data_IF_843441401068
#
_entry.id   IF_843441401068
#
_cell.length_a   1.000
_cell.length_b   1.000
_cell.length_c   1.000
_cell.angle_alpha   90.00
_cell.angle_beta   90.00
_cell.angle_gamma   90.00
#
_symmetry.space_group_name_H-M   'P 1'
#
loop_
_entity.id
_entity.type
_entity.pdbx_description
1 polymer ?
#
# COMPACT_ATOMS: atom_id res chain seq x y z
N UNK A 1 1.35 -12.38 -16.34
CA UNK A 1 1.92 -11.07 -16.37
C UNK A 1 0.99 -9.74 -16.46
N UNK A 2 -0.09 -9.87 -17.28
CA UNK A 2 -1.14 -8.73 -17.61
C UNK A 2 -1.75 -8.26 -15.78
N UNK A 3 -1.26 -8.72 -14.83
CA UNK A 3 -2.09 -8.42 -13.99
C UNK A 3 -0.89 -7.61 -12.58
N UNK A 4 0.00 -8.23 -13.25
CA UNK A 4 1.53 -8.00 -12.14
C UNK A 4 2.63 -7.49 -12.99
N UNK A 5 2.61 -7.16 -14.05
CA UNK A 5 3.94 -6.45 -14.71
C UNK A 5 2.87 -5.29 -15.77
N UNK A 6 3.29 -3.79 -15.62
CA UNK A 6 3.65 -2.90 -16.43
C UNK A 6 3.53 -3.83 -18.55
N UNK A 7 3.80 -4.60 -18.60
CA UNK A 7 4.70 -4.75 -19.97
C UNK A 7 3.64 -5.38 -20.84
N UNK A 8 2.55 -5.17 -20.45
CA UNK A 8 1.34 -5.74 -21.35
C UNK A 8 1.15 -4.33 -21.72
N UNK A 9 1.38 -3.51 -21.76
CA UNK A 9 1.28 -2.09 -22.75
C UNK A 9 2.65 -1.23 -23.13
N UNK A 10 3.65 -1.51 -22.36
CA UNK A 10 5.11 -0.93 -22.94
C UNK A 10 6.19 -1.14 -22.60
N UNK A 11 7.06 -1.08 -23.14
CA UNK A 11 8.36 -1.50 -22.90
C UNK A 11 8.93 -1.41 -21.11
N UNK A 12 9.71 -2.80 -21.04
CA UNK A 12 10.09 -2.71 -19.49
C UNK A 12 10.80 -1.33 -18.63
N UNK A 13 9.60 -0.08 -18.23
CA UNK A 13 9.99 0.80 -17.54
C UNK A 13 10.98 1.11 -16.76
N UNK A 14 11.78 2.20 -16.09
CA UNK A 14 11.81 2.66 -15.36
C UNK A 14 11.51 2.25 -13.65
N UNK A 15 9.99 2.24 -14.02
CA UNK A 15 8.94 1.71 -12.93
C UNK A 15 9.70 -0.10 -12.19
N UNK A 16 9.91 -0.52 -13.58
CA UNK A 16 9.88 -2.29 -13.02
C UNK A 16 10.98 -2.21 -11.97
N UNK A 17 11.78 -1.25 -12.22
CA UNK A 17 12.99 -1.41 -11.57
C UNK A 17 12.84 -1.11 -9.60
N UNK A 18 11.80 -0.32 -9.65
CA UNK A 18 12.02 0.75 -8.64
C UNK A 18 10.47 -0.13 -7.58
N UNK A 19 9.78 -1.03 -7.90
CA UNK A 19 9.36 -2.19 -7.40
C UNK A 19 10.13 -2.74 -6.44
N UNK A 20 10.95 -3.71 -6.63
CA UNK A 20 11.35 -4.15 -5.43
C UNK A 20 12.09 -2.90 -3.93
N UNK A 21 12.74 -1.77 -4.97
CA UNK A 21 12.95 -0.48 -3.40
C UNK A 21 11.47 -0.57 -2.94
N UNK A 22 10.01 -0.54 -3.19
CA UNK A 22 8.75 0.05 -2.64
C UNK A 22 8.61 -1.23 -2.00
N UNK A 23 8.48 -2.27 -2.65
CA UNK A 23 8.34 -3.52 -1.54
C UNK A 23 9.23 -3.50 -0.43
N UNK A 24 10.78 -3.17 -0.61
CA UNK A 24 11.34 -3.10 0.40
C UNK A 24 11.48 -1.75 1.60
N UNK A 25 11.22 -1.14 1.01
CA UNK A 25 10.43 0.27 1.35
C UNK A 25 9.40 -0.13 2.53
N UNK A 26 8.54 -0.44 2.03
CA UNK A 26 7.06 -0.90 2.96
C UNK A 26 7.22 -1.74 4.11
N UNK A 27 8.05 -3.02 3.66
CA UNK A 27 8.99 -3.66 4.64
C UNK A 27 9.72 -3.57 5.64
N UNK A 28 10.54 -2.40 5.64
CA UNK A 28 11.13 -1.88 6.62
C UNK A 28 10.22 -0.99 7.05
N UNK A 29 9.23 -0.13 6.91
CA UNK A 29 8.60 0.47 7.76
C UNK A 29 7.43 -0.53 8.32
N UNK A 30 6.91 -1.32 7.77
CA UNK A 30 6.11 -2.77 8.87
C UNK A 30 6.87 -3.14 9.62
N UNK A 31 8.84 -3.29 9.69
CA UNK A 31 9.06 -4.02 10.49
C UNK A 31 9.33 -2.26 11.59
N UNK A 32 10.06 -1.52 11.16
CA UNK A 32 9.94 0.00 12.12
C UNK A 32 8.67 -0.18 13.66
N UNK A 33 7.72 -0.45 12.76
CA UNK A 33 6.19 -0.38 13.22
C UNK A 33 5.71 -1.06 14.76
N UNK A 34 6.89 -2.72 14.26
CA UNK A 34 6.17 -3.71 15.18
C UNK A 34 6.58 -3.02 16.51
N UNK A 35 5.39 -2.92 17.45
CA UNK A 35 6.24 -2.88 19.01
C UNK A 35 7.33 -3.66 20.03
N UNK A 36 7.76 -4.14 19.66
CA UNK A 36 8.75 -4.71 20.50
C UNK A 36 10.29 -5.01 19.54
N UNK A 37 10.56 -3.41 19.29
CA UNK A 37 12.20 -3.27 18.47
C UNK A 37 13.34 -3.13 19.41
N UNK A 38 14.49 -4.03 19.22
CA UNK A 38 15.67 -3.00 19.81
C UNK A 38 16.05 -1.83 19.27
N UNK A 39 16.74 -1.14 20.23
CA UNK A 39 17.07 0.33 19.44
C UNK A 39 18.15 0.15 18.21
N UNK A 40 19.18 -1.03 18.29
CA UNK A 40 19.92 -1.61 17.02
C UNK A 40 18.84 -1.42 15.63
N UNK A 41 17.69 -2.41 16.08
CA UNK A 41 17.06 -2.83 15.11
C UNK A 41 16.26 -1.64 14.64
N UNK A 42 15.83 -0.61 15.52
CA UNK A 42 14.93 0.49 14.93
C UNK A 42 15.99 1.50 13.95
N UNK A 43 17.46 1.77 14.54
CA UNK A 43 18.42 2.17 13.55
C UNK A 43 18.35 1.83 11.85
N UNK A 44 18.45 0.87 11.84
CA UNK A 44 18.69 -0.30 10.63
C UNK A 44 17.86 0.08 10.07
N UNK A 45 16.35 -0.55 10.68
CA UNK A 45 15.11 -0.22 9.61
C UNK A 45 14.92 1.37 9.21
N UNK A 46 14.69 2.89 10.00
CA UNK A 46 14.64 3.90 9.00
C UNK A 46 15.86 4.11 8.64
N UNK A 47 17.26 3.47 8.63
CA UNK A 47 18.37 3.94 7.70
C UNK A 47 17.57 2.83 5.99
N UNK A 48 17.51 1.74 6.59
CA UNK A 48 16.73 1.04 5.50
C UNK A 48 15.85 1.58 4.59
N UNK A 49 14.85 1.95 5.38
CA UNK A 49 13.16 3.01 4.46
C UNK A 49 14.26 3.92 4.26
N UNK A 50 15.66 4.68 4.42
CA UNK A 50 15.54 5.82 4.03
C UNK A 50 16.62 5.40 2.42
N UNK A 51 17.40 4.59 2.49
CA UNK A 51 17.66 3.87 1.32
C UNK A 51 16.82 3.60 0.27
N UNK A 52 15.88 2.61 0.99
CA UNK A 52 15.17 2.40 -0.21
C UNK A 52 14.21 3.57 -1.00
N UNK A 53 13.65 4.46 0.20
CA UNK A 53 13.29 5.66 -0.16
C UNK A 53 13.61 6.40 -1.25
N UNK A 54 14.95 6.52 -1.30
CA UNK A 54 15.85 7.42 -1.54
C UNK A 54 16.55 6.56 -3.56
N UNK A 55 16.30 5.80 -3.59
CA UNK A 55 16.68 4.58 -4.64
C UNK A 55 15.39 4.51 -5.39
N UNK A 56 14.20 4.23 -4.75
CA UNK A 56 12.48 4.37 -5.49
C UNK A 56 12.34 5.58 -5.99
N UNK A 57 12.22 6.76 -5.31
CA UNK A 57 12.56 7.93 -6.23
C UNK A 57 13.45 8.57 -6.97
N UNK A 58 14.54 7.64 -6.99
CA UNK A 58 15.51 8.07 -8.01
C UNK A 58 15.33 7.42 -9.05
N UNK A 59 14.90 6.12 -8.99
CA UNK A 59 14.83 4.96 -10.18
C UNK A 59 12.78 6.01 -11.20
N UNK A 60 12.19 6.14 -10.13
CA UNK A 60 10.67 6.42 -10.55
C UNK A 60 10.05 8.43 -10.53
N UNK A 61 10.27 8.30 -11.51
CA UNK A 61 9.82 9.74 -12.43
C UNK A 61 8.63 10.46 -11.14
N UNK A 62 7.48 9.25 -11.40
CA UNK A 62 6.40 9.42 -10.87
C UNK A 62 6.28 9.02 -9.11
N UNK A 63 7.38 9.32 -8.72
CA UNK A 63 7.27 8.13 -6.96
C UNK A 63 6.45 9.06 -5.93
N UNK A 64 6.37 10.59 -6.15
CA UNK A 64 5.76 11.84 -5.40
C UNK A 64 4.02 11.20 -5.11
N UNK A 65 3.69 10.16 -6.20
CA UNK A 65 1.88 10.15 -5.95
C UNK A 65 1.95 9.26 -5.25
N UNK A 66 2.66 8.22 -4.98
CA UNK A 66 3.33 6.98 -4.28
C UNK A 66 3.38 7.11 -2.91
N UNK A 67 4.47 7.94 -3.09
CA UNK A 67 4.30 8.71 -2.16
C UNK A 67 3.30 9.79 -1.02
N UNK A 68 2.38 10.20 -1.89
CA UNK A 68 1.50 10.33 -1.13
C UNK A 68 0.50 9.85 -0.66
N UNK A 69 0.14 8.57 -1.22
CA UNK A 69 0.02 7.80 -0.92
C UNK A 69 -0.39 7.16 0.40
N UNK A 70 1.18 7.18 0.42
CA UNK A 70 1.51 6.58 1.85
C UNK A 70 1.76 7.57 2.90
N UNK A 71 1.97 8.66 2.72
CA UNK A 71 1.71 9.90 3.28
C UNK A 71 -0.14 10.11 4.17
N UNK A 72 -0.97 9.91 2.83
CA UNK A 72 -2.24 9.79 3.09
C UNK A 72 -2.51 8.32 4.38
N UNK A 73 -2.01 7.37 4.60
CA UNK A 73 -2.28 6.30 5.00
C UNK A 73 -1.25 6.15 6.50
N UNK A 74 -0.13 7.34 6.78
CA UNK A 74 0.58 7.48 7.74
C UNK A 74 -0.17 8.19 8.26
N UNK A 75 -0.77 9.31 7.86
CA UNK A 75 -2.05 10.45 8.13
C UNK A 75 -3.70 10.07 8.99
N UNK A 76 -3.62 8.51 8.13
CA UNK A 76 -5.19 8.28 8.86
C UNK A 76 -5.03 7.22 9.93
N UNK A 77 -3.64 6.41 9.78
CA UNK A 77 -3.33 5.89 11.29
C UNK A 77 -2.80 6.86 12.12
N UNK A 78 -2.25 8.08 12.27
CA UNK A 78 -2.41 9.11 12.60
C UNK A 78 -3.29 9.52 13.58
N UNK A 79 -4.75 10.02 13.28
CA UNK A 79 -5.81 10.43 13.21
C UNK A 79 -6.61 9.75 13.74
N UNK A 80 -6.44 7.97 13.54
CA UNK A 80 -6.77 7.02 14.55
C UNK A 80 -6.17 6.28 15.87
N UNK A 81 -4.73 7.12 16.02
CA UNK A 81 -4.30 7.10 17.79
C UNK A 81 -3.52 6.16 17.36
N UNK A 82 -3.40 5.14 16.01
CA UNK A 82 -2.04 3.79 16.29
C UNK A 82 -1.10 4.48 16.04
N UNK A 83 -0.48 5.45 16.09
CA UNK A 83 0.73 5.51 15.62
C UNK A 83 1.04 6.64 16.38
N UNK A 84 2.61 6.83 17.62
CA UNK A 84 3.43 7.81 18.21
C UNK A 84 3.69 8.89 17.38
N UNK A 85 3.59 10.18 18.33
CA UNK A 85 4.55 11.04 17.76
C UNK A 85 5.86 11.12 16.84
N UNK A 86 6.86 10.44 17.68
CA UNK A 86 7.92 10.04 17.16
C UNK A 86 7.47 9.20 16.21
N UNK A 87 7.33 8.06 15.75
CA UNK A 87 7.31 7.27 14.94
C UNK A 87 6.55 7.78 13.26
N UNK A 88 5.15 9.00 13.31
CA UNK A 88 4.67 9.77 12.22
C UNK A 88 5.90 10.98 11.91
N UNK A 89 6.67 11.60 12.94
CA UNK A 89 7.92 12.57 12.60
C UNK A 89 8.66 11.57 11.93
N UNK A 90 9.35 10.45 12.12
CA UNK A 90 10.39 9.72 11.59
C UNK A 90 9.89 9.21 10.21
N UNK A 91 9.15 8.88 10.01
CA UNK A 91 8.41 8.29 9.07
C UNK A 91 8.26 9.52 7.67
N UNK A 92 7.58 10.45 8.15
CA UNK A 92 7.63 11.86 7.11
C UNK A 92 9.12 12.79 7.28
N UNK A 93 9.93 12.74 8.19
CA UNK A 93 11.46 12.99 7.61
C UNK A 93 12.06 12.12 7.08
N UNK A 94 11.66 10.94 6.68
CA UNK A 94 12.81 10.00 6.07
C UNK A 94 11.98 10.07 4.89
N UNK A 95 10.36 10.24 4.43
CA UNK A 95 10.23 10.57 3.28
C UNK A 95 10.93 11.65 2.40
N UNK A 96 10.85 12.72 3.49
CA UNK A 96 11.07 14.13 2.78
C UNK A 96 12.14 14.13 2.62
N UNK A 97 13.18 13.30 3.58
CA UNK A 97 14.73 13.69 2.95
C UNK A 97 15.34 12.81 2.24
N UNK A 98 14.39 11.78 1.90
CA UNK A 98 14.74 10.92 0.51
C UNK A 98 14.58 11.52 -1.00
N UNK A 99 13.06 12.27 -0.74
CA UNK A 99 12.78 13.26 -2.19
C UNK A 99 13.84 14.45 -2.29
N UNK A 100 14.26 14.97 -0.63
CA UNK A 100 14.98 16.38 -0.70
C UNK A 100 16.55 15.83 -1.79
N UNK A 101 16.68 14.24 -1.27
CA UNK A 101 18.30 14.43 -1.82
C UNK A 101 18.17 14.17 -3.23
N UNK A 102 17.10 13.04 -3.80
CA UNK A 102 17.25 13.09 -5.08
C UNK A 102 16.72 14.43 -6.12
N UNK A 103 15.81 15.62 -5.52
CA UNK A 103 15.86 16.71 -6.00
C UNK A 103 16.99 17.22 -5.92
N UNK A 104 18.10 17.14 -4.97
CA UNK A 104 19.79 17.82 -5.51
C UNK A 104 20.35 17.36 -6.15
N UNK A 105 19.99 15.83 -6.44
CA UNK A 105 20.90 14.72 -7.38
C UNK A 105 20.23 14.82 -8.99
N UNK A 106 18.78 15.68 -9.09
CA UNK A 106 18.49 15.81 -10.17
C UNK A 106 18.51 16.97 -10.79
N UNK A 107 19.61 17.96 -10.09
CA UNK A 107 19.47 19.80 -10.51
C UNK A 107 18.66 19.89 -10.15
N UNK A 108 17.94 19.94 -8.93
CA UNK A 108 16.68 20.82 -8.32
C UNK A 108 15.45 20.90 -9.65
N UNK A 109 15.21 19.78 -9.88
CA UNK A 109 13.62 19.93 -10.60
C UNK A 109 12.74 20.20 -10.05
N UNK A 110 11.81 21.75 -10.11
CA UNK A 110 10.84 22.05 -9.55
C UNK A 110 9.94 21.29 -9.33
N UNK A 111 9.74 20.04 -10.16
CA UNK A 111 8.93 19.00 -9.86
C UNK A 111 8.50 18.15 -8.78
N UNK A 112 9.86 17.87 -8.24
CA UNK A 112 9.73 17.34 -6.92
C UNK A 112 9.64 18.24 -5.61
N UNK A 113 10.06 19.47 -6.05
CA UNK A 113 9.86 20.69 -4.91
C UNK A 113 8.20 21.17 -4.70
N UNK A 114 7.82 21.20 -6.02
CA UNK A 114 6.36 21.65 -6.03
C UNK A 114 5.00 20.33 -5.78
N UNK A 115 5.42 19.31 -5.37
CA UNK A 115 5.02 17.95 -4.96
C UNK A 115 4.03 18.05 -4.02
N UNK A 116 2.54 17.60 -4.29
CA UNK A 116 1.83 17.44 -3.55
C UNK A 116 2.25 16.87 -2.21
N UNK A 117 2.91 16.10 -2.32
CA UNK A 117 3.32 14.98 -1.33
C UNK A 117 4.27 15.73 -0.34
N UNK A 118 5.56 16.95 -0.72
CA UNK A 118 5.92 17.28 -0.33
C UNK A 118 5.39 18.37 0.99
N UNK A 119 4.17 19.29 -0.09
CA UNK A 119 3.57 20.29 0.80
C UNK A 119 2.37 19.36 1.64
N UNK A 120 1.66 17.99 1.24
CA UNK A 120 0.88 17.40 2.57
C UNK A 120 1.59 17.65 3.72
N UNK A 121 2.85 16.78 3.80
CA UNK A 121 3.82 16.35 4.68
C UNK A 121 4.35 17.88 5.31
N UNK A 122 4.72 18.83 5.16
CA UNK A 122 4.65 20.21 5.56
C UNK A 122 3.66 20.57 6.78
N UNK A 123 2.40 20.57 5.83
CA UNK A 123 0.68 20.91 6.16
C UNK A 123 0.72 19.84 7.49
N UNK A 124 0.81 18.45 7.50
CA UNK A 124 0.30 17.65 7.87
C UNK A 124 1.09 17.51 9.36
N UNK A 125 2.79 18.04 9.76
CA UNK A 125 3.50 18.25 10.33
C UNK A 125 3.03 19.43 11.06
N UNK A 126 2.57 20.36 10.60
CA UNK A 126 2.53 21.84 11.02
C UNK A 126 1.21 21.75 11.56
N UNK A 127 0.06 21.25 11.31
CA UNK A 127 -1.28 20.85 11.98
C UNK A 127 -0.80 20.09 13.62
N UNK A 128 0.22 19.02 13.13
CA UNK A 128 0.25 18.00 14.73
C UNK A 128 0.91 18.97 15.92
N UNK A 129 2.17 20.34 15.18
CA UNK A 129 3.05 20.62 16.19
C UNK A 129 2.06 21.63 16.98
N UNK A 130 1.48 22.44 16.11
CA UNK A 130 0.22 23.80 16.38
C UNK A 130 -0.77 22.95 17.17
N UNK A 131 -1.71 21.74 17.34
CA UNK A 131 -2.50 21.11 17.97
C UNK A 131 -1.70 20.87 19.21
N UNK A 132 -0.39 20.17 19.44
CA UNK A 132 0.33 20.37 20.83
C UNK A 132 0.24 21.79 21.26
N UNK A 133 0.68 22.84 20.80
CA UNK A 133 0.80 23.91 21.39
C UNK A 133 -0.87 24.52 21.57
N UNK A 134 -1.57 24.25 21.00
CA UNK A 134 -2.77 25.15 21.47
C UNK A 134 -3.93 24.40 21.81
N UNK A 135 -3.78 23.40 22.28
CA UNK A 135 -5.06 22.22 22.95
C UNK A 135 -6.37 22.54 22.38
N UNK A 136 -5.68 23.06 20.94
CA UNK A 136 -7.62 23.66 20.18
C UNK A 136 -8.20 22.40 20.04
N UNK A 137 -9.76 22.51 20.66
CA UNK A 137 -11.02 21.32 20.09
C UNK A 137 -10.64 21.89 18.66
N UNK A 138 -10.80 20.71 17.97
CA UNK A 138 -10.94 21.22 16.56
C UNK A 138 -12.25 21.01 16.17
N UNK A 139 -12.97 22.59 16.01
CA UNK A 139 -14.54 22.75 16.08
C UNK A 139 -14.29 22.39 14.70
N UNK A 140 -16.12 22.20 13.92
CA UNK A 140 -16.47 21.66 12.75
C UNK A 140 -16.53 22.98 11.53
N UNK A 141 -15.47 23.54 11.61
CA UNK A 141 -15.30 24.68 11.09
C UNK A 141 -14.48 24.23 9.66
N UNK A 142 -13.19 23.54 10.02
CA UNK A 142 -12.12 22.94 9.15
C UNK A 142 -12.78 22.00 8.10
N UNK A 143 -14.02 20.96 8.30
CA UNK A 143 -14.48 20.47 7.82
C UNK A 143 -15.44 20.77 6.67
N UNK A 144 -15.99 21.93 6.65
CA UNK A 144 -16.82 22.81 6.48
C UNK A 144 -16.37 23.34 5.59
N UNK A 145 -15.02 24.22 5.53
CA UNK A 145 -14.11 24.54 4.89
C UNK A 145 -13.39 23.74 3.41
N UNK A 146 -12.95 22.52 3.81
CA UNK A 146 -12.53 21.31 3.25
C UNK A 146 -14.21 20.69 2.39
N UNK A 147 -15.17 20.57 2.85
CA UNK A 147 -15.98 20.30 1.61
C UNK A 147 -16.94 21.70 0.54
N UNK A 148 -16.39 22.77 1.49
CA UNK A 148 -16.64 23.49 0.53
C UNK A 148 -15.78 24.01 -0.79
N UNK A 149 -14.65 23.35 0.12
CA UNK A 149 -13.24 23.54 -1.30
C UNK A 149 -13.11 22.45 -2.18
N UNK A 150 -13.48 21.29 -1.42
CA UNK A 150 -13.33 19.96 -2.43
C UNK A 150 -14.88 20.04 -3.26
N UNK A 151 -16.01 20.94 -3.34
CA UNK A 151 -16.80 20.58 -4.21
C UNK A 151 -16.29 20.55 -5.58
N UNK A 152 -16.53 19.61 -6.34
CA UNK A 152 -16.15 18.74 -7.39
C UNK A 152 -15.97 19.85 -8.44
N UNK A 153 -15.24 20.28 -8.60
CA UNK A 153 -14.74 21.10 -9.67
C UNK A 153 -14.60 20.08 -11.08
N UNK A 154 -15.24 19.85 -11.99
CA UNK A 154 -14.73 19.51 -12.86
C UNK A 154 -13.82 20.71 -13.55
N UNK A 155 -12.80 20.08 -13.69
CA UNK A 155 -11.91 21.44 -14.45
C UNK A 155 -11.57 20.26 -15.84
N UNK A 156 -12.43 20.26 -16.42
CA UNK A 156 -12.36 19.44 -17.79
C UNK A 156 -11.21 20.25 -18.64
N UNK A 157 -9.38 19.83 -17.70
CA UNK A 157 -8.48 20.41 -19.06
C UNK A 157 -8.78 19.55 -20.30
N UNK A 158 -7.59 19.94 -21.39
CA UNK A 158 -7.99 19.14 -22.42
C UNK A 158 -6.82 17.75 -22.15
N UNK A 159 -5.72 18.43 -21.44
CA UNK A 159 -4.49 17.18 -21.29
C UNK A 159 -4.69 15.66 -19.96
N UNK A 160 -6.27 16.23 -19.21
CA UNK A 160 -6.71 15.29 -18.64
C UNK A 160 -8.01 14.20 -19.00
N UNK A 161 -8.52 14.97 -19.92
CA UNK A 161 -9.65 14.02 -21.77
C UNK A 161 -8.86 13.60 -22.44
N UNK A 162 -7.79 13.61 -22.50
CA UNK A 162 -6.60 12.79 -23.84
C UNK A 162 -5.82 11.77 -22.72
N UNK A 163 -5.64 12.13 -21.80
CA UNK A 163 -5.90 10.54 -20.47
C UNK A 163 -6.78 10.05 -20.64
N UNK A 164 -7.95 9.95 -20.28
CA UNK A 164 -9.39 9.85 -20.30
C UNK A 164 -9.63 8.77 -21.53
N UNK A 165 -9.40 8.99 -22.42
CA UNK A 165 -9.57 8.27 -23.57
C UNK A 165 -8.66 6.98 -24.29
N UNK A 166 -7.46 7.03 -23.11
CA UNK A 166 -6.73 5.78 -22.87
C UNK A 166 -6.88 4.79 -21.74
N UNK A 167 -6.89 3.44 -22.49
CA UNK A 167 -7.30 2.50 -21.75
C UNK A 167 -6.63 2.25 -20.36
N UNK A 168 -5.57 2.56 -20.91
CA UNK A 168 -4.33 2.60 -19.34
C UNK A 168 -4.83 3.50 -18.08
N UNK A 169 -5.75 4.47 -18.10
CA UNK A 169 -5.87 5.53 -17.27
C UNK A 169 -7.56 5.24 -17.55
N UNK A 170 -8.23 4.18 -17.61
CA UNK A 170 -9.70 4.16 -17.51
C UNK A 170 -9.91 3.40 -16.01
N UNK A 171 -11.25 3.07 -15.77
CA UNK A 171 -11.37 2.80 -14.46
C UNK A 171 -11.00 0.98 -14.47
N UNK A 172 -10.68 0.40 -13.76
CA UNK A 172 -10.37 -1.45 -13.66
C UNK A 172 -11.80 -1.97 -14.04
N UNK A 173 -11.48 -3.41 -15.01
CA UNK A 173 -12.66 -3.64 -15.47
C UNK A 173 -12.85 -4.86 -14.46
N UNK A 174 -14.15 -5.19 -14.29
CA UNK A 174 -14.77 -6.29 -13.27
C UNK A 174 -13.76 -7.45 -13.34
N UNK A 175 -13.82 -7.73 -15.12
CA UNK A 175 -12.99 -9.19 -15.53
C UNK A 175 -11.89 -9.14 -14.72
N UNK A 176 -10.95 -8.41 -14.17
CA UNK A 176 -9.84 -8.24 -13.79
C UNK A 176 -10.06 -8.93 -12.33
N UNK A 177 -11.42 -9.03 -11.59
CA UNK A 177 -11.41 -9.51 -10.11
C UNK A 177 -12.15 -11.16 -10.86
N UNK A 178 -12.61 -10.91 -11.53
CA UNK A 178 -12.93 -12.90 -12.04
C UNK A 178 -11.56 -13.81 -12.28
N UNK A 179 -10.39 -12.65 -12.78
CA UNK A 179 -9.49 -13.57 -12.96
C UNK A 179 -8.28 -13.55 -11.84
N UNK A 180 -8.28 -12.68 -10.97
CA UNK A 180 -7.76 -12.87 -9.77
C UNK A 180 -8.41 -13.57 -8.91
N UNK A 181 -10.01 -14.20 -8.89
CA UNK A 181 -10.70 -15.52 -8.41
C UNK A 181 -10.32 -16.34 -9.11
N UNK A 182 -10.16 -16.76 -10.47
CA UNK A 182 -9.47 -17.85 -10.92
C UNK A 182 -7.89 -18.26 -10.31
N UNK A 183 -7.12 -17.01 -9.98
CA UNK A 183 -5.75 -17.39 -9.48
C UNK A 183 -5.93 -17.84 -7.99
N UNK A 184 -7.11 -18.17 -7.33
CA UNK A 184 -7.76 -18.15 -5.72
C UNK A 184 -7.19 -16.88 -4.92
N UNK A 185 -6.39 -16.07 -5.91
CA UNK A 185 -6.26 -14.71 -4.41
C UNK A 185 -7.43 -14.34 -4.23
N UNK A 186 -8.09 -13.81 -4.75
CA UNK A 186 -9.04 -13.23 -4.32
C UNK A 186 -10.01 -13.29 -3.10
N UNK A 187 -10.11 -14.86 -2.36
CA UNK A 187 -11.04 -15.60 -2.09
C UNK A 187 -9.66 -15.18 -0.31
N UNK A 188 -8.84 -15.73 -0.89
CA UNK A 188 -8.39 -15.77 1.04
C UNK A 188 -8.29 -13.98 1.25
N UNK A 189 -7.59 -13.04 0.05
CA UNK A 189 -7.63 -11.62 0.41
C UNK A 189 -9.14 -11.26 0.79
N UNK A 190 -10.01 -11.54 0.48
CA UNK A 190 -11.12 -10.59 1.16
C UNK A 190 -11.59 -11.33 1.84
N UNK A 191 -11.47 -12.48 2.36
CA UNK A 191 -11.83 -12.85 3.90
C UNK A 191 -10.61 -12.35 4.91
N UNK A 192 -9.01 -11.87 4.35
CA UNK A 192 -8.61 -11.64 5.60
C UNK A 192 -9.08 -9.74 5.82
N UNK A 193 -8.96 -9.10 4.37
CA UNK A 193 -9.61 -7.93 4.58
C UNK A 193 -10.93 -7.48 5.05
N UNK A 194 -11.70 -8.40 5.08
CA UNK A 194 -13.02 -8.50 5.85
C UNK A 194 -12.93 -8.47 7.40
N UNK A 195 -12.27 -9.52 8.02
CA UNK A 195 -11.66 -9.87 9.20
C UNK A 195 -11.06 -8.72 10.08
N UNK A 196 -9.68 -8.70 9.41
CA UNK A 196 -8.76 -7.46 10.26
C UNK A 196 -9.11 -6.19 9.83
N UNK A 197 -9.74 -5.64 8.73
CA UNK A 197 -10.63 -4.46 8.42
C UNK A 197 -11.17 -4.12 9.69
N UNK A 198 -12.46 -5.14 9.58
CA UNK A 198 -13.40 -4.84 10.53
C UNK A 198 -12.81 -4.64 12.10
N UNK A 199 -11.41 -5.85 12.16
CA UNK A 199 -11.26 -5.47 13.66
C UNK A 199 -10.55 -4.17 13.87
N UNK A 200 -10.10 -3.49 13.36
CA UNK A 200 -9.48 -2.19 13.22
C UNK A 200 -10.38 -1.34 12.97
N UNK A 201 -11.69 -1.88 12.33
CA UNK A 201 -12.49 -0.15 12.48
C UNK A 201 -13.06 -0.21 13.63
N UNK A 202 -13.27 -1.35 14.17
CA UNK A 202 -13.67 -1.50 15.47
C UNK A 202 -12.89 -1.06 16.61
N UNK A 203 -11.29 -1.09 16.62
CA UNK A 203 -10.54 -0.53 17.36
C UNK A 203 -10.40 1.04 17.04
N UNK A 204 -10.07 1.32 15.93
CA UNK A 204 -10.47 3.21 15.64
C UNK A 204 -11.75 3.78 15.97
N UNK A 205 -13.38 2.92 16.01
CA UNK A 205 -13.79 3.50 16.81
C UNK A 205 -14.03 4.09 18.25
N UNK A 206 -13.43 2.71 18.98
CA UNK A 206 -13.23 2.92 20.25
C UNK A 206 -12.02 3.56 20.83
N UNK A 207 -10.63 3.93 20.02
CA UNK A 207 -10.24 4.82 19.82
C UNK A 207 -10.57 6.10 20.08
N UNK A 208 -11.33 6.20 18.86
CA UNK A 208 -11.93 8.02 18.84
C UNK A 208 -12.72 8.43 19.81
N UNK A 209 -14.00 6.68 20.62
CA UNK A 209 -14.78 7.33 21.69
C UNK A 209 -13.79 7.73 23.01
N UNK A 210 -12.67 6.99 23.41
CA UNK A 210 -11.98 7.40 24.37
C UNK A 210 -11.10 8.71 24.80
N UNK A 211 -10.48 9.19 23.13
CA UNK A 211 -10.14 10.32 23.34
C UNK A 211 -11.02 11.54 23.68
N UNK A 212 -12.16 11.38 24.03
CA UNK A 212 -12.89 13.03 24.92
C UNK A 212 -12.68 12.89 26.55
N UNK A 213 -11.48 12.24 26.53
CA UNK A 213 -11.07 12.38 28.58
C UNK A 213 -10.41 11.24 29.02
N UNK A 214 -9.48 11.13 28.22
CA UNK A 214 -9.02 9.59 28.69
C UNK A 214 -7.31 9.97 29.25
N UNK A 215 -6.24 9.44 30.16
CA UNK A 215 -4.92 9.55 30.67
C UNK A 215 -4.30 9.37 28.97
N UNK A 216 -3.14 9.96 29.27
CA UNK A 216 -1.57 9.21 28.72
C UNK A 216 -1.75 8.04 28.30
N UNK A 217 -1.85 7.17 30.05
CA UNK A 217 -1.30 6.00 29.79
C UNK A 217 -2.74 5.32 29.19
N UNK A 218 -3.61 5.96 28.99
CA UNK A 218 -4.70 4.58 28.25
C UNK A 218 -4.82 5.48 26.96
N UNK A 219 -4.24 6.25 26.17
CA UNK A 219 -4.12 6.06 25.01
C UNK A 219 -3.04 5.21 24.30
N UNK A 220 -1.67 4.75 25.32
CA UNK A 220 -0.86 4.17 24.99
C UNK A 220 -1.30 2.20 24.96
N UNK A 221 -2.33 2.34 26.08
CA UNK A 221 -3.18 1.03 25.85
C UNK A 221 -4.04 1.09 24.99
N UNK A 222 -4.34 1.74 24.81
CA UNK A 222 -5.30 2.23 23.19
C UNK A 222 -4.85 1.85 21.98
N UNK A 223 -3.58 2.47 22.24
CA UNK A 223 -2.53 1.93 21.08
C UNK A 223 -1.62 1.03 20.24
N UNK A 224 -2.11 0.12 21.59
CA UNK A 224 -1.44 -1.50 21.83
C UNK A 224 -2.81 -2.45 21.23
N UNK A 225 -4.02 -1.60 21.21
CA UNK A 225 -5.12 -2.71 21.75
C UNK A 225 -5.37 -3.45 19.75
N UNK A 226 -4.67 -2.59 18.81
CA UNK A 226 -4.46 -3.09 17.65
C UNK A 226 -3.27 -2.72 17.10
N UNK A 227 -2.42 -4.10 16.34
CA UNK A 227 -1.19 -3.79 16.39
C UNK A 227 -1.48 -2.63 14.72
N UNK A 228 -0.52 -1.59 14.79
CA UNK A 228 -0.39 -0.54 14.57
C UNK A 228 0.86 -1.00 12.38
N UNK A 229 1.69 -1.91 12.77
CA UNK A 229 2.28 -2.72 11.51
C UNK A 229 1.17 -3.32 10.24
N UNK A 230 -0.20 -4.17 11.50
CA UNK A 230 -0.62 -4.93 10.76
C UNK A 230 -1.84 -3.46 10.11
N UNK A 231 -2.14 -2.56 10.90
CA UNK A 231 -3.07 -1.26 10.23
C UNK A 231 -2.48 -0.74 8.79
N UNK A 232 -1.10 -0.65 9.17
CA UNK A 232 -0.53 -0.10 7.97
C UNK A 232 -0.81 -0.75 6.65
N UNK A 233 -0.36 -1.86 6.86
CA UNK A 233 -0.84 -2.75 5.54
C UNK A 233 -2.36 -2.63 5.13
N UNK A 234 -2.96 -2.69 6.00
CA UNK A 234 -4.37 -2.98 5.59
C UNK A 234 -5.62 -1.08 5.19
N UNK A 235 -4.50 -0.07 5.48
CA UNK A 235 -5.02 1.17 4.73
C UNK A 235 -4.08 0.85 3.38
N UNK A 236 -3.22 0.66 3.78
CA UNK A 236 -2.13 0.88 1.86
C UNK A 236 -3.06 -0.16 1.39
N UNK A 237 -3.51 -1.71 1.33
CA UNK A 237 -4.51 -1.97 0.58
C UNK A 237 -5.71 -1.65 -0.01
N UNK A 238 -6.38 -0.85 1.43
CA UNK A 238 -7.16 -0.06 1.01
C UNK A 238 -7.16 1.39 -0.61
N UNK A 239 -6.05 2.39 -0.12
CA UNK A 239 -5.60 3.39 -1.22
C UNK A 239 -5.02 2.98 -2.36
N UNK A 240 -4.62 1.94 -2.36
CA UNK A 240 -3.74 1.02 -3.36
C UNK A 240 -5.45 0.30 -4.17
N UNK A 241 -5.86 -0.19 -3.44
CA UNK A 241 -7.45 -0.67 -4.21
C UNK A 241 -7.95 0.67 -4.84
N UNK A 242 -7.98 1.92 -3.80
CA UNK A 242 -8.74 2.90 -4.59
C UNK A 242 -7.98 3.57 -6.37
N UNK A 243 -6.89 3.28 -5.80
CA UNK A 243 -5.69 3.75 -7.19
C UNK A 243 -5.84 2.74 -8.37
N UNK A 244 -5.88 1.64 -7.89
CA UNK A 244 -5.77 0.64 -8.74
C UNK A 244 -7.59 0.74 -9.67
N UNK A 245 -8.41 1.16 -8.96
CA UNK A 245 -9.64 0.74 -9.39
C UNK A 245 -9.83 2.21 -10.27
N UNK A 246 -9.31 3.38 -9.72
CA UNK A 246 -9.26 4.82 -10.87
C UNK A 246 -8.54 4.68 -11.71
N UNK A 247 -7.33 4.18 -11.56
CA UNK A 247 -6.30 3.87 -12.80
C UNK A 247 -5.70 2.78 -12.65
N UNK A 248 -6.39 2.11 -14.13
CA UNK A 248 -6.09 1.06 -14.29
C UNK A 248 -4.23 0.45 -14.51
N UNK A 249 -3.58 1.45 -15.23
CA UNK A 249 -2.14 1.35 -15.05
C UNK A 249 -1.48 1.29 -13.96
N UNK A 250 -2.29 1.29 -12.85
CA UNK A 250 -1.54 0.86 -10.97
C UNK A 250 -2.14 -0.13 -10.63
N UNK A 251 -2.52 -0.84 -11.13
CA UNK A 251 -3.32 -2.54 -10.74
C UNK A 251 -1.91 -3.23 -9.76
N UNK A 252 -0.71 -3.53 -10.87
CA UNK A 252 0.52 -3.78 -10.60
C UNK A 252 0.65 -3.70 -9.09
N UNK A 253 0.45 -2.74 -8.55
CA UNK A 253 1.01 -2.50 -7.23
C UNK A 253 0.13 -2.83 -6.25
N UNK A 254 -0.96 -2.89 -6.54
CA UNK A 254 -2.60 -3.50 -6.06
C UNK A 254 -2.34 -4.53 -5.73
N UNK A 255 -2.08 -5.21 -6.42
CA UNK A 255 -1.92 -6.63 -7.13
C UNK A 255 -0.53 -7.52 -5.87
N UNK A 256 0.70 -6.85 -6.25
CA UNK A 256 1.87 -7.31 -5.50
C UNK A 256 1.52 -7.31 -4.08
N UNK A 257 0.56 -6.30 -3.69
CA UNK A 257 0.08 -6.08 -2.06
C UNK A 257 -0.51 -7.02 -1.74
N UNK A 258 -1.47 -7.41 -2.29
CA UNK A 258 -2.66 -8.17 -2.21
C UNK A 258 -1.92 -9.47 -2.19
N UNK A 259 -1.25 -10.02 -2.79
CA UNK A 259 -0.48 -11.18 -2.20
C UNK A 259 0.34 -11.37 -0.75
N UNK A 260 0.57 -10.04 -0.40
CA UNK A 260 1.19 -10.08 0.60
C UNK A 260 0.69 -10.43 1.79
N UNK A 261 -0.74 -9.60 1.69
CA UNK A 261 -1.85 -9.28 2.94
C UNK A 261 -2.69 -11.01 2.87
N UNK A 262 -2.80 -11.43 1.43
CA UNK A 262 -3.59 -12.67 1.50
C UNK A 262 -2.52 -13.82 2.17
N UNK A 263 -1.32 -14.26 1.92
CA UNK A 263 -0.10 -14.79 2.68
C UNK A 263 -0.29 -14.45 3.98
N UNK A 264 -0.29 -13.25 4.68
CA UNK A 264 -0.72 -12.98 5.96
C UNK A 264 -1.74 -13.54 6.42
N UNK A 265 -2.65 -13.51 5.87
CA UNK A 265 -3.97 -14.07 6.68
C UNK A 265 -4.21 -15.32 6.84
N UNK A 266 -3.62 -15.98 5.19
CA UNK A 266 -3.60 -17.46 5.55
C UNK A 266 -2.77 -18.30 6.61
N UNK A 267 -1.44 -17.50 6.45
CA UNK A 267 -0.31 -17.84 7.38
C UNK A 267 -0.45 -16.89 9.13
N UNK A 268 -0.77 -16.42 9.36
CA UNK A 268 -0.67 -15.51 10.11
C UNK A 268 -1.90 -16.01 11.29
N UNK A 269 -1.06 -16.14 12.42
CA UNK A 269 -1.59 -16.43 13.64
C UNK A 269 -3.22 -15.74 13.93
N UNK A 270 -3.14 -14.27 13.77
CA UNK A 270 -4.06 -13.50 14.41
C UNK A 270 -5.32 -13.89 13.49
N UNK A 271 -5.28 -13.96 12.40
CA UNK A 271 -6.60 -13.67 11.34
C UNK A 271 -6.93 -15.27 11.58
N UNK A 272 -6.65 -15.87 12.29
CA UNK A 272 -7.28 -17.45 12.41
C UNK A 272 -7.38 -17.76 14.02
N UNK A 273 -6.97 -16.88 14.99
CA UNK A 273 -7.20 -16.34 16.10
C UNK A 273 -8.75 -15.59 16.30
N UNK A 274 -9.05 -14.56 15.36
CA UNK A 274 -10.02 -13.85 15.34
C UNK A 274 -11.17 -14.49 14.27
N UNK A 275 -10.80 -15.54 13.50
CA UNK A 275 -11.87 -16.23 13.01
C UNK A 275 -12.62 -17.43 13.83
N UNK A 276 -11.50 -17.87 14.41
CA UNK A 276 -11.77 -18.97 15.21
C UNK A 276 -12.81 -18.37 16.68
N UNK A 277 -12.00 -17.19 17.34
CA UNK A 277 -13.15 -16.73 18.36
C UNK A 277 -14.80 -16.33 17.82
N UNK A 278 -14.77 -16.09 16.68
CA UNK A 278 -16.32 -15.88 15.91
C UNK A 278 -17.01 -17.68 15.99
N UNK A 279 -16.31 -18.32 15.98
CA UNK A 279 -16.75 -19.54 15.58
C UNK A 279 -16.93 -20.50 16.60
N UNK A 280 -16.56 -19.82 18.19
CA UNK A 280 -16.72 -20.58 19.42
C UNK A 280 -16.31 -21.78 19.86
N UNK A 281 -15.54 -22.79 19.01
CA UNK A 281 -15.34 -24.24 19.40
C UNK A 281 -14.11 -24.35 19.96
N UNK A 282 -14.32 -25.95 20.52
CA UNK A 282 -13.26 -25.77 21.63
C UNK A 282 -11.70 -25.89 21.36
N UNK A 283 -10.46 -25.73 22.23
CA UNK A 283 -9.79 -25.20 21.95
C UNK A 283 -8.30 -26.09 21.67
N UNK A 284 -7.92 -26.87 22.13
CA UNK A 284 -7.39 -28.37 21.66
C UNK A 284 -7.18 -28.67 20.40
N UNK A 285 -8.32 -29.45 19.43
CA UNK A 285 -8.55 -29.84 18.32
C UNK A 285 -8.56 -28.62 17.52
N UNK A 286 -8.29 -26.95 17.68
CA UNK A 286 -8.47 -26.09 17.29
C UNK A 286 -7.40 -25.49 16.56
N UNK A 287 -6.29 -25.35 17.42
CA UNK A 287 -5.05 -25.49 17.38
C UNK A 287 -4.42 -26.06 16.40
N UNK A 288 -4.51 -27.51 16.89
CA UNK A 288 -3.82 -28.74 15.97
C UNK A 288 -4.60 -28.23 14.40
N UNK A 289 -5.61 -28.40 14.02
CA UNK A 289 -6.26 -27.60 13.12
C UNK A 289 -5.65 -26.54 12.57
N UNK A 290 -5.70 -25.90 13.26
CA UNK A 290 -4.79 -24.26 12.74
C UNK A 290 -3.54 -24.58 12.05
N UNK A 291 -2.46 -25.25 12.93
CA UNK A 291 -1.55 -25.86 12.66
C UNK A 291 -1.48 -26.43 10.96
N UNK A 292 -1.82 -27.24 11.44
CA UNK A 292 -2.16 -28.11 10.10
C UNK A 292 -2.84 -27.10 8.59
N UNK A 293 -3.78 -26.09 9.02
CA UNK A 293 -4.44 -25.43 7.63
C UNK A 293 -3.13 -24.42 7.17
N UNK A 294 -2.74 -23.86 8.49
CA UNK A 294 -1.47 -22.95 8.09
C UNK A 294 -0.79 -23.23 7.36
N UNK A 295 0.13 -24.53 7.43
CA UNK A 295 0.96 -24.97 6.58
C UNK A 295 0.78 -25.68 5.20
N UNK A 296 -0.33 -26.56 5.23
CA UNK A 296 -1.17 -27.45 4.37
C UNK A 296 -1.69 -26.92 3.34
N UNK A 297 -2.25 -25.79 3.50
CA UNK A 297 -3.25 -24.57 2.66
C UNK A 297 -2.36 -23.66 1.72
N UNK A 298 -0.95 -23.08 2.25
CA UNK A 298 -0.04 -22.58 1.35
C UNK A 298 0.25 -23.69 0.20
N UNK A 299 0.69 -24.89 1.05
CA UNK A 299 1.49 -25.92 0.00
C UNK A 299 0.32 -26.52 -1.16
N UNK A 300 -1.00 -26.88 -0.62
CA UNK A 300 -2.02 -27.25 -1.65
C UNK A 300 -1.94 -26.24 -2.71
N UNK A 301 -2.04 -24.84 -1.89
CA UNK A 301 -2.09 -23.81 -3.17
C UNK A 301 -1.26 -23.73 -4.18
N UNK A 302 0.05 -23.50 -3.72
CA UNK A 302 1.30 -23.70 -4.64
C UNK A 302 1.62 -24.82 -5.50
N UNK A 303 0.94 -25.87 -4.94
CA UNK A 303 1.46 -26.93 -5.80
C UNK A 303 -0.08 -26.92 -6.61
N UNK A 304 -0.93 -26.91 -6.53
CA UNK A 304 -2.25 -26.31 -7.71
C UNK A 304 -1.71 -25.46 -8.79
N UNK A 305 -1.47 -23.94 -8.06
CA UNK A 305 -0.94 -22.83 -8.85
C UNK A 305 0.25 -23.39 -9.80
N UNK A 306 1.03 -24.26 -9.50
CA UNK A 306 2.04 -24.88 -9.94
C UNK A 306 1.55 -25.60 -11.62
N UNK A 307 1.13 -26.51 -11.22
CA UNK A 307 0.65 -27.39 -11.66
C UNK A 307 -0.58 -26.62 -12.88
N UNK A 308 -0.72 -26.06 -12.42
CA UNK A 308 -2.17 -25.26 -13.80
C UNK A 308 -1.95 -23.80 -14.43
N UNK A 309 -0.52 -23.22 -13.95
CA UNK A 309 -0.09 -22.52 -14.55
C UNK A 309 1.35 -22.86 -15.11
N UNK A 310 2.07 -23.98 -14.98
CA UNK A 310 2.99 -24.13 -15.37
C UNK A 310 3.42 -24.37 -16.59
N UNK A 311 2.19 -24.96 -17.66
CA UNK A 311 2.41 -25.20 -18.94
C UNK A 311 2.59 -23.98 -20.19
N UNK A 312 1.80 -22.55 -19.87
CA UNK A 312 1.55 -21.54 -19.83
C UNK A 312 2.83 -20.90 -19.70
N UNK A 313 3.25 -20.79 -18.87
CA UNK A 313 4.71 -20.15 -18.23
C UNK A 313 5.97 -20.75 -19.00
N UNK A 314 6.22 -21.77 -19.58
CA UNK A 314 6.93 -22.68 -19.95
C UNK A 314 6.78 -22.35 -21.46
N UNK A 315 5.80 -22.13 -22.17
CA UNK A 315 5.17 -21.49 -23.32
C UNK A 315 6.00 -20.18 -23.63
N UNK A 316 5.29 -19.07 -21.95
CA UNK A 316 5.91 -17.74 -22.57
C UNK A 316 7.59 -17.48 -22.08
N UNK A 317 8.15 -18.05 -21.16
CA UNK A 317 9.45 -18.07 -20.76
C UNK A 317 10.03 -18.89 -22.72
N UNK A 318 9.61 -19.65 -23.22
CA UNK A 318 10.36 -20.30 -24.68
C UNK A 318 10.29 -18.95 -25.60
N UNK A 319 9.34 -17.94 -25.55
CA UNK A 319 9.34 -16.62 -26.51
C UNK A 319 10.13 -15.91 -25.83
N UNK A 320 11.70 -16.37 -26.55
CA UNK A 320 12.71 -15.39 -26.67
C UNK A 320 12.48 -14.31 -26.97
N UNK A 321 11.44 -13.90 -27.81
CA UNK A 321 11.53 -12.30 -28.61
C UNK A 321 11.07 -10.94 -27.58
N UNK A 322 12.39 -10.91 -27.33
CA UNK A 322 12.77 -9.79 -26.46
C UNK A 322 12.33 -8.10 -27.45
N UNK A 323 11.98 -8.06 -28.42
CA UNK A 323 11.12 -6.90 -28.99
C UNK A 323 10.25 -7.63 -30.16
N UNK A 324 8.92 -7.06 -29.79
CA UNK A 324 7.81 -7.46 -30.89
C UNK A 324 7.01 -6.45 -30.89
N UNK A 325 7.66 -5.35 -31.40
CA UNK A 325 6.76 -4.07 -31.84
C UNK A 325 6.20 -4.95 -33.45
N UNK A 326 4.81 -5.18 -33.22
CA UNK A 326 4.11 -5.49 -34.28
C UNK A 326 3.88 -4.63 -35.45
N UNK A 327 4.52 -3.10 -35.54
CA UNK A 327 4.54 -2.54 -36.73
C UNK A 327 5.59 -2.48 -37.29
N UNK A 328 7.28 -2.84 -36.66
CA UNK A 328 8.45 -2.99 -37.00
C UNK A 328 8.63 -4.12 -37.65
N UNK A 329 7.78 -5.38 -36.90
CA UNK A 329 7.85 -6.50 -37.30
C UNK A 329 7.29 -6.40 -38.81
N UNK A 330 6.07 -6.02 -38.59
CA UNK A 330 5.51 -6.09 -40.18
C UNK A 330 5.35 -5.12 -41.02
N UNK A 331 7.18 -3.76 -40.81
CA UNK A 331 7.42 -3.77 -41.61
C UNK A 331 9.20 -4.11 -42.02
N UNK A 332 9.20 -4.96 -41.16
CA UNK A 332 10.81 -5.65 -41.25
C UNK A 332 10.34 -6.85 -42.75
N UNK A 333 8.77 -7.20 -42.18
CA UNK A 333 8.12 -8.72 -43.42
C UNK A 333 7.68 -7.73 -44.27
N UNK A 334 7.41 -6.66 -44.82
CA UNK A 334 7.03 -6.32 -46.14
C UNK A 334 8.37 -5.66 -46.44
N UNK A 335 9.39 -5.33 -45.82
CA UNK A 335 10.95 -5.13 -46.97
C UNK A 335 11.20 -6.60 -47.39
N UNK A 336 10.69 -7.08 -46.89
CA UNK A 336 11.33 -8.54 -47.63
C UNK A 336 11.06 -9.19 -48.62
#
# INVERSE_FOLDING_TARGET
RVDTTRVEFTISLRENWSLPFLALQITAITCYLRPQLSALQQKVAVWLMYVMTFCFCLTWQFNQFILLVQALVIYTLDCAGFLTTTQVTTLYLTQVSGLLSVWLLQFCNSMLLGSLVLSFIVAALFIRHYQKTLQLKSDEHIFKFIKSKFGLGLTRDFDASLYLCEEAFGLLPLDTLERLAGTLLLYPYALTLLLLGGAMAAAALQNMKRSSGSSPEEKRAAQEAFRPDVAYNLLHTFFYGLLAFSTMRMKYIWTGHMCVVAAYGVCGKEAWTLLLSTLQCNSKILVWLQLLVRYAVPLVMISCLYFKYWPALMAELSELREFYDPDTVELMTWIR
#
